data_IF_706752318668
#
_entry.id   IF_706752318668
#
_cell.length_a   1.000
_cell.length_b   1.000
_cell.length_c   1.000
_cell.angle_alpha   90.00
_cell.angle_beta   90.00
_cell.angle_gamma   90.00
#
_symmetry.space_group_name_H-M   'P 1'
#
loop_
_entity.id
_entity.type
_entity.pdbx_description
1 polymer ?
#
# COMPACT_ATOMS: atom_id res chain seq x y z
N UNK A 1 80.65 10.81 35.84
CA UNK A 1 79.22 9.99 35.29
C UNK A 1 79.05 9.58 34.22
N UNK A 2 78.87 8.04 34.21
CA UNK A 2 78.58 7.58 32.98
C UNK A 2 77.69 6.86 32.83
N UNK A 3 77.40 7.22 31.61
CA UNK A 3 75.95 6.59 31.25
C UNK A 3 76.25 5.38 30.70
N UNK A 4 75.58 4.22 30.43
CA UNK A 4 75.66 3.19 29.64
C UNK A 4 74.73 3.46 28.23
N UNK A 5 75.52 3.27 26.89
CA UNK A 5 74.63 2.49 25.89
C UNK A 5 73.27 1.87 26.16
N UNK A 6 72.20 2.03 25.42
CA UNK A 6 71.80 0.19 25.37
C UNK A 6 71.53 0.20 24.05
N UNK A 7 72.55 -1.29 24.11
CA UNK A 7 72.53 -1.93 22.95
C UNK A 7 70.97 -2.55 22.47
N UNK A 8 70.02 -1.72 21.20
CA UNK A 8 68.97 -2.50 21.23
C UNK A 8 69.57 -3.23 19.57
N UNK A 9 68.68 -4.65 20.45
CA UNK A 9 68.43 -5.68 19.92
C UNK A 9 67.85 -5.55 18.34
N UNK A 10 68.00 -5.20 17.27
CA UNK A 10 67.45 -4.90 15.94
C UNK A 10 66.59 -6.60 15.97
N UNK A 11 65.56 -6.27 16.40
CA UNK A 11 64.67 -7.57 16.09
C UNK A 11 64.82 -8.05 14.23
N UNK A 12 65.21 -9.18 13.66
CA UNK A 12 65.12 -9.18 12.37
C UNK A 12 63.70 -8.94 11.74
N UNK A 13 63.59 -7.99 11.33
CA UNK A 13 61.96 -7.78 10.19
C UNK A 13 62.07 -9.16 9.19
N UNK A 14 61.41 -9.48 9.62
CA UNK A 14 60.62 -11.03 8.39
C UNK A 14 59.94 -10.56 7.06
N UNK A 15 60.58 -10.16 6.25
CA UNK A 15 60.30 -9.93 5.13
C UNK A 15 59.37 -10.62 4.54
N UNK A 16 58.08 -10.09 4.13
CA UNK A 16 56.93 -10.64 4.03
C UNK A 16 57.07 -11.43 2.07
N UNK A 17 56.94 -12.46 1.99
CA UNK A 17 57.05 -12.71 0.30
C UNK A 17 55.90 -12.47 -0.72
N UNK A 18 55.94 -11.92 -1.77
CA UNK A 18 55.02 -12.16 -2.86
C UNK A 18 54.32 -13.24 -2.57
N UNK A 19 54.23 -14.42 -2.57
CA UNK A 19 53.26 -15.60 -2.58
C UNK A 19 52.22 -15.65 -1.35
N UNK A 20 52.84 -15.18 -0.61
CA UNK A 20 52.31 -15.16 1.56
C UNK A 20 51.19 -13.89 0.94
N UNK A 21 51.76 -12.96 0.08
CA UNK A 21 50.67 -11.91 0.27
C UNK A 21 49.48 -12.33 -1.12
N UNK A 22 49.65 -12.88 -1.84
CA UNK A 22 48.83 -13.25 -2.57
C UNK A 22 47.32 -14.36 -2.32
N UNK A 23 48.46 -15.22 -1.15
CA UNK A 23 47.26 -16.14 -0.71
C UNK A 23 46.32 -15.62 0.09
N UNK A 24 46.73 -14.74 1.04
CA UNK A 24 45.67 -13.87 2.10
C UNK A 24 45.15 -13.06 1.32
N UNK A 25 44.97 -12.33 0.27
CA UNK A 25 44.54 -11.29 -0.54
C UNK A 25 43.23 -12.62 -1.46
N UNK A 26 44.03 -14.15 -1.84
CA UNK A 26 42.99 -14.95 -2.11
C UNK A 26 42.23 -15.78 -1.50
N UNK A 27 42.64 -15.79 -0.16
CA UNK A 27 41.77 -15.82 0.88
C UNK A 27 40.65 -14.98 1.39
N UNK A 28 40.80 -13.63 1.16
CA UNK A 28 39.75 -12.66 2.12
C UNK A 28 39.04 -12.39 0.81
N UNK A 29 39.31 -12.55 -0.66
CA UNK A 29 38.62 -12.27 -1.55
C UNK A 29 37.74 -13.66 -1.88
N UNK A 30 37.85 -14.82 -1.46
CA UNK A 30 37.01 -15.89 -1.38
C UNK A 30 35.83 -15.34 -0.57
N UNK A 31 36.24 -14.91 0.39
CA UNK A 31 35.24 -14.65 2.20
C UNK A 31 34.38 -13.73 1.68
N UNK A 32 35.04 -12.61 1.30
CA UNK A 32 34.19 -11.34 0.41
C UNK A 32 33.53 -11.87 -0.43
N UNK A 33 33.81 -12.50 -1.54
CA UNK A 33 32.79 -12.90 -2.80
C UNK A 33 32.13 -13.83 -2.07
N UNK A 34 31.86 -14.80 -0.77
CA UNK A 34 31.19 -15.42 -0.61
C UNK A 34 30.30 -14.84 0.42
N UNK A 35 30.70 -13.94 0.87
CA UNK A 35 29.74 -12.90 2.01
C UNK A 35 28.92 -12.23 1.68
N UNK A 36 29.16 -11.49 0.82
CA UNK A 36 28.46 -9.90 -0.22
C UNK A 36 26.74 -10.63 -0.48
N UNK A 37 26.86 -11.60 -1.21
CA UNK A 37 25.52 -12.45 -1.24
C UNK A 37 25.11 -13.03 -0.56
N UNK A 38 25.01 -13.10 0.70
CA UNK A 38 24.48 -13.63 1.92
C UNK A 38 24.06 -12.55 2.80
N UNK A 39 25.01 -11.32 2.89
CA UNK A 39 24.67 -10.16 3.39
C UNK A 39 23.54 -9.43 2.39
N UNK A 40 23.58 -9.37 1.70
CA UNK A 40 22.26 -8.70 1.09
C UNK A 40 21.16 -9.67 0.77
N UNK A 41 20.92 -11.12 1.39
CA UNK A 41 19.95 -11.74 1.14
C UNK A 41 19.56 -11.65 2.48
N UNK A 42 20.09 -11.38 3.75
CA UNK A 42 19.57 -11.18 5.03
C UNK A 42 19.34 -10.17 5.43
N UNK A 43 19.86 -9.13 4.97
CA UNK A 43 19.32 -7.81 4.91
C UNK A 43 17.82 -7.37 3.96
N UNK A 44 17.50 -8.10 2.87
CA UNK A 44 16.15 -7.91 2.24
C UNK A 44 14.96 -8.93 3.23
N UNK A 45 15.81 -10.04 3.27
CA UNK A 45 14.49 -10.45 4.32
C UNK A 45 14.54 -9.88 5.18
N UNK A 46 15.53 -9.23 6.16
CA UNK A 46 14.51 -8.22 7.03
C UNK A 46 13.92 -7.05 6.81
N UNK A 47 14.26 -6.45 5.54
CA UNK A 47 12.98 -5.58 5.14
C UNK A 47 11.68 -6.19 5.15
N UNK A 48 11.63 -7.30 4.39
CA UNK A 48 10.19 -7.66 3.85
C UNK A 48 9.69 -8.39 5.60
N UNK A 49 10.62 -8.77 6.38
CA UNK A 49 10.03 -8.49 7.52
C UNK A 49 9.52 -7.58 8.36
N UNK A 50 10.33 -6.75 8.12
CA UNK A 50 9.55 -5.32 8.28
C UNK A 50 8.34 -4.81 8.05
N UNK A 51 8.31 -4.87 6.42
CA UNK A 51 7.07 -4.85 5.81
C UNK A 51 5.58 -5.66 6.08
N UNK A 52 5.91 -7.38 6.45
CA UNK A 52 5.35 -7.82 7.35
C UNK A 52 4.24 -7.50 8.14
N UNK A 53 5.24 -6.78 9.23
CA UNK A 53 4.96 -6.40 10.92
C UNK A 53 4.04 -5.38 10.31
N UNK A 54 4.46 -4.36 9.78
CA UNK A 54 3.65 -3.12 9.04
C UNK A 54 2.61 -3.35 8.93
N UNK A 55 2.40 -4.07 8.37
CA UNK A 55 0.78 -5.29 7.45
C UNK A 55 0.06 -5.33 8.60
N UNK A 56 0.52 -6.12 9.43
CA UNK A 56 0.16 -6.77 10.78
C UNK A 56 -0.71 -5.61 11.64
N UNK A 57 0.45 -4.65 12.15
CA UNK A 57 -0.16 -3.39 12.72
C UNK A 57 -1.51 -2.44 11.48
N UNK A 58 -1.48 -2.66 10.72
CA UNK A 58 -2.14 -1.89 10.11
C UNK A 58 -3.75 -2.92 10.05
N UNK A 59 -3.52 -4.53 9.81
CA UNK A 59 -4.66 -5.32 10.16
C UNK A 59 -4.86 -5.33 11.71
N UNK A 60 -4.46 -4.75 12.34
CA UNK A 60 -4.72 -4.89 13.89
C UNK A 60 -5.58 -3.61 13.99
N UNK A 61 -5.26 -2.53 13.73
CA UNK A 61 -6.02 -0.71 13.22
C UNK A 61 -7.22 -1.08 12.98
N UNK A 62 -7.20 -1.88 11.66
CA UNK A 62 -8.48 -1.88 11.36
C UNK A 62 -9.69 -3.02 11.45
N UNK A 63 -9.28 -4.14 12.50
CA UNK A 63 -9.70 -4.89 13.66
C UNK A 63 -10.51 -4.21 14.48
N UNK A 64 -9.15 -3.25 15.01
CA UNK A 64 -9.58 -2.58 16.63
C UNK A 64 -10.75 -1.46 16.03
N UNK A 65 -10.71 -0.91 14.77
CA UNK A 65 -11.69 0.25 14.06
C UNK A 65 -13.07 -0.59 14.07
N UNK A 66 -13.03 -2.03 13.92
CA UNK A 66 -14.27 -2.82 13.18
C UNK A 66 -15.21 -2.74 14.98
N UNK A 67 -14.19 -3.28 15.78
CA UNK A 67 -14.46 -3.67 17.02
C UNK A 67 -15.55 -2.56 17.81
N UNK A 68 -14.73 -1.16 17.54
CA UNK A 68 -15.26 0.30 18.11
C UNK A 68 -16.32 0.36 17.41
N UNK A 69 -16.37 0.64 15.93
CA UNK A 69 -17.45 1.28 15.57
C UNK A 69 -18.67 0.17 14.27
N UNK A 70 -18.41 -1.46 14.31
CA UNK A 70 -18.84 -2.00 13.99
C UNK A 70 -19.25 -2.22 12.26
N UNK A 71 -18.23 -1.90 12.08
CA UNK A 71 -17.99 -1.49 10.81
C UNK A 71 -16.68 -1.80 10.10
N UNK A 72 -15.59 -2.12 8.83
CA UNK A 72 -14.45 -2.10 8.40
C UNK A 72 -14.16 -0.55 8.13
N UNK A 73 -13.23 -0.06 8.34
CA UNK A 73 -13.01 1.62 8.15
C UNK A 73 -13.02 1.77 6.30
N UNK A 74 -13.83 2.69 6.21
CA UNK A 74 -14.27 3.09 4.32
C UNK A 74 -12.81 3.71 3.72
N UNK A 75 -12.96 3.61 2.32
CA UNK A 75 -12.56 4.50 1.67
C UNK A 75 -12.33 5.77 1.35
N UNK A 76 -13.20 6.23 2.34
CA UNK A 76 -13.22 7.64 2.21
C UNK A 76 -15.11 7.66 1.91
N UNK A 77 -15.43 8.98 1.87
CA UNK A 77 -16.60 9.44 1.40
C UNK A 77 -16.58 10.59 1.33
N UNK A 78 -17.10 11.36 -0.27
CA UNK A 78 -17.08 12.62 -0.27
C UNK A 78 -18.50 12.88 -0.46
N UNK A 79 -19.18 14.26 0.43
CA UNK A 79 -20.23 14.32 0.68
C UNK A 79 -20.45 15.59 -0.66
N UNK A 80 -19.48 15.37 -1.42
CA UNK A 80 -19.71 16.41 -2.72
C UNK A 80 -20.81 16.41 -3.66
N UNK A 81 -21.36 17.24 -3.70
CA UNK A 81 -22.65 17.56 -5.13
C UNK A 81 -22.14 18.33 -6.05
N UNK A 82 -21.14 17.02 -7.03
CA UNK A 82 -21.02 17.18 -8.05
C UNK A 82 -22.46 17.28 -8.73
N UNK A 83 -23.24 18.04 -9.21
CA UNK A 83 -24.32 18.86 -9.88
C UNK A 83 -25.57 17.45 -9.93
N UNK A 84 -25.53 15.99 -9.60
CA UNK A 84 -25.72 14.82 -10.15
C UNK A 84 -26.21 13.99 -8.73
N UNK A 85 -25.81 14.21 -7.63
CA UNK A 85 -26.04 13.80 -6.26
C UNK A 85 -26.50 14.33 -5.26
N UNK A 86 -27.89 14.87 -4.81
CA UNK A 86 -28.17 16.08 -4.22
C UNK A 86 -28.04 15.45 -2.24
N UNK A 87 -27.50 14.17 -2.10
CA UNK A 87 -27.79 13.55 -1.02
C UNK A 87 -26.63 13.18 -0.31
N UNK A 88 -25.31 13.95 -0.28
CA UNK A 88 -24.28 13.62 0.60
C UNK A 88 -24.01 13.46 1.85
N UNK A 89 -25.12 14.74 2.36
CA UNK A 89 -24.44 15.31 3.95
C UNK A 89 -24.83 14.25 4.55
N UNK A 90 -26.29 13.48 4.73
CA UNK A 90 -26.49 12.43 5.70
C UNK A 90 -25.48 11.50 6.16
N UNK A 91 -24.44 10.91 4.74
CA UNK A 91 -23.50 10.27 4.93
C UNK A 91 -22.13 10.23 5.75
N UNK A 92 -22.05 11.24 5.55
CA UNK A 92 -20.83 12.43 6.76
C UNK A 92 -21.22 11.57 8.59
N UNK A 93 -22.69 11.72 8.91
CA UNK A 93 -23.08 11.65 10.16
C UNK A 93 -23.13 9.90 10.65
N UNK A 94 -23.47 9.08 9.32
CA UNK A 94 -23.55 8.02 9.25
C UNK A 94 -22.05 6.97 10.09
N UNK A 95 -20.79 7.40 9.61
CA UNK A 95 -19.89 6.94 9.92
C UNK A 95 -19.10 7.93 11.25
N UNK A 96 -19.23 9.02 11.23
CA UNK A 96 -18.73 9.92 12.39
C UNK A 96 -17.02 9.96 11.99
N UNK A 97 -16.43 10.15 10.78
CA UNK A 97 -15.80 10.24 10.27
C UNK A 97 -16.04 11.28 8.96
N UNK A 98 -15.76 12.18 8.67
CA UNK A 98 -15.91 13.05 7.30
C UNK A 98 -14.83 13.08 6.49
N UNK A 99 -15.21 12.07 5.40
CA UNK A 99 -14.48 12.73 4.06
C UNK A 99 -12.72 11.96 3.82
N UNK A 100 -12.66 11.42 4.93
CA UNK A 100 -10.80 10.92 4.93
C UNK A 100 -11.25 9.11 4.52
N UNK A 101 -9.72 8.72 4.01
CA UNK A 101 -9.46 7.24 3.85
C UNK A 101 -9.50 6.65 4.87
N UNK A 102 -9.43 5.39 4.47
CA UNK A 102 -9.39 4.16 5.77
C UNK A 102 -7.82 4.24 6.62
N UNK A 103 -6.89 4.91 5.74
CA UNK A 103 -5.41 4.99 6.25
C UNK A 103 -5.55 6.06 7.42
N UNK A 104 -5.89 7.06 7.42
CA UNK A 104 -6.51 8.39 8.51
C UNK A 104 -7.71 7.59 9.43
N UNK A 105 -8.57 6.98 8.94
CA UNK A 105 -9.42 6.31 9.39
C UNK A 105 -8.85 5.37 10.69
N UNK A 106 -8.00 4.42 10.24
CA UNK A 106 -7.00 3.93 11.50
C UNK A 106 -5.92 4.20 12.44
N UNK A 107 -5.58 5.47 11.91
CA UNK A 107 -4.37 6.32 13.19
C UNK A 107 -4.97 6.21 14.16
N UNK A 108 -5.66 6.70 14.90
CA UNK A 108 -6.28 6.61 16.52
C UNK A 108 -5.83 5.10 17.18
N UNK A 109 -5.57 4.04 16.00
CA UNK A 109 -5.44 2.45 16.61
C UNK A 109 -4.26 2.24 16.42
N UNK A 110 -3.19 3.32 15.78
CA UNK A 110 -1.77 3.48 15.41
C UNK A 110 -0.69 3.82 16.46
N UNK A 111 -1.48 4.52 17.30
CA UNK A 111 -0.52 5.56 17.96
C UNK A 111 -0.49 7.09 17.19
N UNK A 112 -1.02 6.85 16.02
CA UNK A 112 -1.06 8.24 15.89
C UNK A 112 -1.75 9.21 15.95
N UNK A 113 -2.48 9.25 16.99
CA UNK A 113 -3.58 10.31 17.29
C UNK A 113 -3.17 11.65 16.75
N UNK A 114 -1.96 12.34 16.93
CA UNK A 114 -1.62 13.62 16.77
C UNK A 114 -2.02 14.39 15.22
N UNK A 115 -1.40 13.04 14.19
CA UNK A 115 -1.87 13.06 13.23
C UNK A 115 -3.05 12.93 12.55
N UNK A 116 -3.92 12.28 13.36
CA UNK A 116 -5.41 11.89 12.84
C UNK A 116 -6.25 13.51 13.34
N UNK A 117 -5.87 14.08 14.21
CA UNK A 117 -6.35 15.09 14.66
C UNK A 117 -5.93 16.61 13.71
N UNK A 118 -4.84 16.64 13.04
CA UNK A 118 -4.87 17.31 12.01
C UNK A 118 -5.90 17.40 11.12
N UNK A 119 -6.59 16.50 11.35
CA UNK A 119 -8.23 16.45 10.19
C UNK A 119 -9.08 17.93 10.43
N UNK A 120 -9.34 18.05 12.01
CA UNK A 120 -9.55 19.02 12.49
C UNK A 120 -9.83 20.50 11.47
N UNK A 121 -8.63 20.78 11.21
CA UNK A 121 -7.24 22.00 10.95
C UNK A 121 -7.97 21.91 9.35
N UNK A 122 -8.05 20.65 8.50
CA UNK A 122 -8.23 20.31 7.35
C UNK A 122 -9.37 20.85 6.93
N UNK A 123 -10.51 21.10 8.04
CA UNK A 123 -11.74 21.16 7.71
C UNK A 123 -12.25 22.25 7.94
N UNK A 124 -12.47 23.13 6.74
CA UNK A 124 -13.12 24.63 6.64
C UNK A 124 -14.30 24.85 5.72
N UNK A 125 -14.90 23.70 4.76
CA UNK A 125 -15.82 23.89 4.33
C UNK A 125 -15.40 23.27 2.68
N UNK A 126 -13.84 23.20 2.84
CA UNK A 126 -12.93 22.43 1.51
C UNK A 126 -11.97 22.05 2.34
N UNK A 127 -11.34 21.26 1.85
CA UNK A 127 -10.18 20.57 2.11
C UNK A 127 -8.83 21.24 2.16
N UNK A 128 -8.51 21.46 2.89
CA UNK A 128 -6.97 21.93 2.82
C UNK A 128 -5.82 21.10 3.89
N UNK A 129 -5.59 20.02 3.14
CA UNK A 129 -4.17 18.86 3.80
C UNK A 129 -3.23 19.75 3.60
N UNK A 130 -2.75 20.84 3.29
CA UNK A 130 -1.61 21.95 2.90
C UNK A 130 -1.26 22.62 4.20
N UNK A 131 -2.31 24.19 4.36
CA UNK A 131 -2.72 24.63 5.32
C UNK A 131 -2.42 23.91 6.66
N UNK A 132 -3.46 22.56 6.99
CA UNK A 132 -3.43 21.62 8.32
C UNK A 132 -1.96 21.21 8.47
N UNK A 133 -1.64 21.29 7.47
CA UNK A 133 -0.14 20.47 7.96
C UNK A 133 -0.04 18.87 7.46
N UNK A 134 -1.45 18.10 7.36
CA UNK A 134 -1.45 16.69 6.95
C UNK A 134 -1.34 15.82 5.66
N UNK A 135 -1.02 16.84 4.77
CA UNK A 135 -0.43 16.43 3.31
C UNK A 135 1.06 15.88 3.68
N UNK A 136 1.92 16.45 4.39
CA UNK A 136 3.63 16.02 4.64
C UNK A 136 4.17 15.05 5.68
N UNK A 137 2.35 14.36 6.38
CA UNK A 137 2.66 13.71 7.80
C UNK A 137 3.58 12.20 7.10
N UNK A 138 4.34 12.02 7.53
CA UNK A 138 4.93 10.63 7.33
C UNK A 138 4.47 9.90 8.52
N UNK A 139 4.09 8.52 8.44
CA UNK A 139 3.52 7.63 8.99
C UNK A 139 4.26 6.40 8.43
N UNK A 140 5.29 6.11 8.88
CA UNK A 140 6.51 4.70 8.93
C UNK A 140 5.80 3.66 8.54
N UNK A 141 4.40 3.47 9.85
CA UNK A 141 3.42 1.83 8.89
C UNK A 141 3.30 2.25 7.83
N UNK A 142 2.93 3.08 7.40
CA UNK A 142 2.51 3.34 5.75
C UNK A 142 3.62 3.10 4.32
N UNK A 143 5.01 3.00 4.97
CA UNK A 143 6.15 2.75 3.66
C UNK A 143 6.79 1.75 4.13
N UNK A 144 6.98 0.93 3.05
CA UNK A 144 8.32 0.25 2.66
C UNK A 144 9.72 0.24 3.02
N UNK A 145 9.83 -0.17 3.83
CA UNK A 145 12.11 -0.04 3.35
C UNK A 145 12.46 -0.54 2.35
N UNK A 146 11.82 -0.92 1.31
CA UNK A 146 12.76 -1.47 0.35
C UNK A 146 12.86 -0.64 -0.87
N UNK A 147 11.95 0.67 -0.07
CA UNK A 147 11.81 2.07 -0.86
C UNK A 147 12.29 2.59 -0.44
N UNK A 148 12.73 4.20 -1.18
CA UNK A 148 12.70 5.69 -0.47
C UNK A 148 11.41 6.07 0.02
N UNK A 149 11.61 6.96 1.18
CA UNK A 149 10.57 7.92 1.25
C UNK A 149 10.17 8.50 0.50
N UNK A 150 8.61 8.65 -0.29
CA UNK A 150 8.57 8.90 -1.57
C UNK A 150 7.69 10.35 -0.78
N UNK A 151 7.93 11.27 -1.71
CA UNK A 151 6.74 12.52 -1.55
C UNK A 151 6.49 13.51 -2.75
N UNK A 152 5.81 14.00 -3.29
CA UNK A 152 5.26 14.30 -4.66
C UNK A 152 5.87 15.74 -4.62
N UNK A 153 6.33 16.57 -5.11
CA UNK A 153 6.82 18.07 -4.51
C UNK A 153 6.29 19.10 -5.71
N UNK A 154 5.76 18.46 -6.39
CA UNK A 154 5.18 19.31 -7.87
C UNK A 154 4.31 20.67 -7.12
N UNK A 155 4.41 22.16 -7.99
CA UNK A 155 3.77 23.34 -8.31
C UNK A 155 2.79 22.88 -9.16
N UNK A 156 1.03 22.52 -9.26
CA UNK A 156 0.31 22.41 -9.92
C UNK A 156 -0.06 21.10 -10.34
N UNK A 157 0.19 19.89 -9.12
CA UNK A 157 -0.36 19.18 -9.18
C UNK A 157 -1.92 19.40 -7.87
N UNK A 158 -3.32 18.85 -8.35
CA UNK A 158 -4.15 19.58 -7.62
C UNK A 158 -4.14 19.00 -6.08
N UNK A 159 -3.22 17.84 -5.51
CA UNK A 159 -2.80 17.48 -4.38
C UNK A 159 -1.85 18.73 -4.00
N UNK A 160 -2.00 19.15 -2.40
CA UNK A 160 -0.93 20.29 -2.40
C UNK A 160 0.48 20.15 -2.23
N UNK A 161 1.56 19.98 -2.77
CA UNK A 161 2.38 19.95 -2.12
C UNK A 161 3.42 20.51 -0.84
N UNK A 162 4.16 19.85 -0.27
CA UNK A 162 4.70 18.35 0.22
C UNK A 162 3.59 17.20 0.17
N UNK A 163 3.60 16.17 -0.63
CA UNK A 163 2.99 14.91 0.26
C UNK A 163 2.80 14.11 -0.04
N UNK A 164 3.16 12.75 1.24
CA UNK A 164 3.24 12.04 1.40
C UNK A 164 2.81 10.46 0.87
N UNK A 165 3.49 9.55 0.32
CA UNK A 165 3.06 8.57 -0.22
C UNK A 165 3.57 7.11 0.02
N UNK A 166 2.16 6.31 0.25
CA UNK A 166 2.22 5.34 0.95
C UNK A 166 2.46 4.12 -0.03
N UNK A 167 2.55 3.36 0.82
CA UNK A 167 3.34 1.58 -0.37
C UNK A 167 2.37 0.53 -0.41
N UNK A 168 1.27 0.69 0.69
CA UNK A 168 -0.09 0.02 0.37
C UNK A 168 -1.26 0.35 0.49
N UNK A 169 -1.94 -0.77 -0.41
CA UNK A 169 -3.42 -0.39 -0.47
C UNK A 169 -4.57 -1.55 -0.23
N UNK A 170 -5.90 -1.26 -0.17
CA UNK A 170 -7.05 -1.93 -0.15
C UNK A 170 -7.12 -2.72 -1.44
N UNK A 171 -7.81 -3.94 -1.22
CA UNK A 171 -8.45 -4.51 -3.11
C UNK A 171 -9.13 -3.73 -3.15
N UNK A 172 -9.84 -2.86 -4.39
CA UNK A 172 -11.37 -2.92 -4.73
C UNK A 172 -11.27 -4.11 -6.09
N UNK A 173 -12.44 -4.66 -6.26
CA UNK A 173 -12.53 -5.38 -7.91
C UNK A 173 -13.04 -4.69 -8.60
N UNK A 174 -12.90 -5.20 -10.05
CA UNK A 174 -13.42 -4.84 -10.84
C UNK A 174 -13.89 -5.73 -12.25
N UNK A 175 -15.05 -5.94 -12.66
CA UNK A 175 -15.51 -6.94 -13.21
C UNK A 175 -15.03 -6.98 -14.23
N UNK A 176 -14.34 -6.24 -14.70
CA UNK A 176 -13.82 -6.60 -16.44
C UNK A 176 -11.71 -6.51 -15.98
N UNK A 177 -11.39 -7.71 -15.58
CA UNK A 177 -9.93 -8.15 -16.54
C UNK A 177 -9.62 -7.63 -17.42
N UNK A 178 -8.78 -6.55 -17.33
CA UNK A 178 -8.11 -6.69 -19.12
C UNK A 178 -9.03 -5.16 -19.86
N UNK A 179 -9.80 -4.66 -19.49
CA UNK A 179 -10.24 -3.49 -19.72
C UNK A 179 -10.25 -2.16 -19.16
N UNK A 180 -9.16 -1.32 -19.88
CA UNK A 180 -8.50 0.22 -18.80
C UNK A 180 -10.05 1.07 -18.75
N UNK A 181 -10.32 1.52 -18.13
CA UNK A 181 -11.36 2.23 -17.90
C UNK A 181 -11.27 3.29 -18.53
N UNK A 182 -11.50 3.04 -19.79
CA UNK A 182 -11.93 4.24 -20.97
C UNK A 182 -13.03 5.31 -20.61
N UNK A 183 -12.64 6.20 -20.09
CA UNK A 183 -13.61 7.38 -19.56
C UNK A 183 -15.10 7.80 -20.73
N UNK A 184 -15.66 6.74 -21.20
CA UNK A 184 -16.84 7.10 -22.17
C UNK A 184 -17.57 5.54 -22.25
N UNK A 185 -18.49 5.54 -21.44
CA UNK A 185 -19.54 4.34 -21.30
C UNK A 185 -19.69 3.81 -19.91
N UNK A 186 -18.57 3.54 -19.33
CA UNK A 186 -18.96 3.07 -17.56
C UNK A 186 -19.21 4.03 -16.45
N UNK A 187 -20.31 3.89 -16.06
CA UNK A 187 -20.76 4.52 -15.07
C UNK A 187 -20.43 4.10 -14.03
N UNK A 188 -19.70 5.06 -12.83
CA UNK A 188 -18.99 4.92 -11.65
C UNK A 188 -19.45 3.88 -10.80
N UNK A 189 -19.70 2.81 -10.77
CA UNK A 189 -20.28 1.98 -9.59
C UNK A 189 -19.49 1.18 -9.36
N UNK A 190 -18.15 0.91 -9.92
CA UNK A 190 -16.96 0.57 -9.39
C UNK A 190 -16.35 0.98 -7.82
N UNK A 191 -16.55 2.15 -8.03
CA UNK A 191 -16.15 3.36 -6.36
C UNK A 191 -17.25 3.68 -5.50
N UNK A 192 -18.67 3.04 -5.53
CA UNK A 192 -19.33 2.86 -4.95
C UNK A 192 -19.70 1.80 -3.55
N UNK A 193 -19.18 0.98 -4.05
CA UNK A 193 -19.01 -0.06 -2.91
C UNK A 193 -17.76 -0.03 -1.84
N UNK A 194 -17.30 0.89 -2.01
CA UNK A 194 -15.92 1.40 -0.82
C UNK A 194 -15.96 2.01 0.18
N UNK A 195 -17.68 2.95 0.26
CA UNK A 195 -18.16 3.84 1.14
C UNK A 195 -18.33 3.23 2.15
N UNK A 196 -19.39 1.98 2.62
CA UNK A 196 -19.46 0.92 3.23
C UNK A 196 -18.32 0.48 4.17
N UNK A 197 -16.64 0.40 3.08
CA UNK A 197 -15.38 -0.86 4.09
C UNK A 197 -14.65 -0.98 2.81
N UNK A 198 -13.97 -0.81 2.89
CA UNK A 198 -12.67 -1.58 2.48
C UNK A 198 -12.51 -3.07 2.29
N UNK A 199 -13.17 -3.90 2.40
CA UNK A 199 -13.40 -5.04 2.28
C UNK A 199 -14.87 -5.65 1.02
N UNK A 200 -14.32 -5.67 -0.05
CA UNK A 200 -14.90 -5.69 -1.59
C UNK A 200 -15.91 -6.69 -1.35
N UNK A 201 -16.82 -5.78 -1.88
CA UNK A 201 -18.04 -7.12 -1.78
C UNK A 201 -17.77 -7.81 -3.62
N UNK A 202 -17.82 -9.00 -3.98
CA UNK A 202 -17.61 -9.50 -5.09
C UNK A 202 -18.68 -9.11 -6.31
N UNK A 203 -18.51 -8.45 -7.35
CA UNK A 203 -19.54 -8.42 -8.59
C UNK A 203 -19.61 -6.63 -8.63
N UNK A 204 -19.60 -6.68 -9.74
CA UNK A 204 -19.97 -5.01 -9.93
C UNK A 204 -21.01 -5.14 -11.35
N UNK A 205 -22.06 -4.86 -11.29
CA UNK A 205 -23.52 -5.14 -12.15
C UNK A 205 -22.68 -4.85 -13.42
N UNK A 206 -22.88 -5.75 -14.28
CA UNK A 206 -22.76 -5.22 -15.69
C UNK A 206 -23.27 -4.23 -16.09
N UNK A 207 -22.70 -3.36 -16.60
CA UNK A 207 -23.28 -2.13 -17.88
C UNK A 207 -24.77 -3.01 -18.39
N UNK A 208 -25.47 -4.35 -18.98
CA UNK A 208 -25.83 -4.83 -19.39
C UNK A 208 -27.13 -4.95 -18.41
N UNK A 209 -28.55 -4.60 -18.96
CA UNK A 209 -29.76 -4.45 -18.37
C UNK A 209 -30.62 -6.03 -17.76
N UNK A 210 -29.41 -6.81 -17.83
CA UNK A 210 -29.86 -8.34 -17.47
C UNK A 210 -29.01 -8.95 -16.45
N UNK A 211 -28.30 -8.35 -15.72
CA UNK A 211 -27.92 -8.61 -14.49
C UNK A 211 -28.84 -8.83 -13.11
N UNK A 212 -28.55 -10.15 -13.06
CA UNK A 212 -29.21 -10.90 -11.57
C UNK A 212 -29.27 -9.98 -10.86
N UNK A 213 -28.20 -8.99 -10.54
CA UNK A 213 -27.63 -8.42 -9.26
C UNK A 213 -27.77 -6.78 -9.25
N UNK A 214 -28.67 -6.20 -9.23
CA UNK A 214 -29.03 -4.62 -9.26
C UNK A 214 -28.62 -3.74 -8.55
N UNK A 215 -28.42 -2.58 -9.16
CA UNK A 215 -27.37 -1.73 -8.43
C UNK A 215 -27.40 -1.33 -6.67
N UNK A 216 -28.99 -1.77 -6.61
CA UNK A 216 -29.28 -1.10 -5.08
C UNK A 216 -28.99 -2.29 -4.13
N UNK A 217 -28.48 -3.59 -4.40
CA UNK A 217 -27.51 -4.66 -3.61
C UNK A 217 -26.34 -4.12 -3.35
N UNK A 218 -25.72 -3.15 -3.89
CA UNK A 218 -24.73 -1.98 -3.39
C UNK A 218 -25.38 -0.81 -2.40
N UNK A 219 -25.93 -1.19 -1.80
CA UNK A 219 -26.58 0.21 -0.96
C UNK A 219 -25.73 0.85 -0.83
N UNK A 220 -25.21 2.13 -0.98
CA UNK A 220 -24.41 3.17 -0.53
C UNK A 220 -24.62 3.34 0.72
N UNK A 221 -23.77 3.36 1.56
CA UNK A 221 -23.99 3.80 3.05
C UNK A 221 -24.12 2.44 4.10
N UNK A 222 -24.06 1.23 3.55
CA UNK A 222 -23.82 0.00 4.10
C UNK A 222 -22.57 -0.38 4.83
N UNK A 223 -22.59 -0.42 6.07
CA UNK A 223 -21.57 -0.44 6.78
C UNK A 223 -21.50 -1.86 6.51
N UNK A 224 -20.22 -2.19 5.85
CA UNK A 224 -19.53 -3.36 6.26
C UNK A 224 -19.22 -4.02 7.41
N UNK A 225 -19.48 -5.31 7.77
CA UNK A 225 -19.17 -5.62 9.12
C UNK A 225 -18.19 -7.35 9.26
N UNK A 226 -17.71 -7.78 10.05
CA UNK A 226 -16.81 -9.03 10.02
C UNK A 226 -18.16 -9.89 9.46
N UNK A 227 -19.63 -10.23 9.58
CA UNK A 227 -20.56 -10.94 9.25
C UNK A 227 -20.72 -10.95 7.35
N UNK A 228 -20.56 -9.71 7.31
CA UNK A 228 -20.79 -9.60 6.06
C UNK A 228 -19.52 -9.91 4.86
N UNK A 229 -18.66 -10.70 5.27
CA UNK A 229 -17.82 -11.22 4.97
C UNK A 229 -18.02 -12.83 4.85
N UNK A 230 -18.85 -13.01 3.92
CA UNK A 230 -19.23 -14.63 3.63
C UNK A 230 -18.03 -15.29 3.08
N UNK A 231 -17.21 -15.44 2.46
CA UNK A 231 -16.14 -16.11 2.50
C UNK A 231 -14.85 -16.47 3.46
N UNK A 232 -15.25 -15.44 4.35
CA UNK A 232 -14.38 -15.83 5.72
C UNK A 232 -13.60 -15.09 5.62
N UNK A 233 -13.17 -14.25 7.07
CA UNK A 233 -12.04 -12.93 7.20
C UNK A 233 -10.58 -13.49 6.92
N UNK A 234 -10.33 -14.74 7.14
CA UNK A 234 -9.19 -15.31 6.55
C UNK A 234 -8.90 -15.78 5.52
N UNK A 235 -9.79 -15.51 4.56
CA UNK A 235 -9.66 -15.76 2.92
C UNK A 235 -9.99 -14.62 2.54
N UNK A 236 -10.62 -13.23 2.98
CA UNK A 236 -10.89 -11.90 2.24
C UNK A 236 -9.42 -11.32 2.62
N UNK A 237 -8.98 -10.53 1.19
CA UNK A 237 -7.81 -9.76 1.06
C UNK A 237 -7.91 -8.27 1.96
N UNK A 238 -7.48 -8.04 3.05
CA UNK A 238 -7.92 -6.27 3.58
C UNK A 238 -6.71 -5.29 2.88
N UNK A 239 -5.50 -5.25 3.16
CA UNK A 239 -4.40 -4.86 2.42
C UNK A 239 -3.08 -5.67 1.91
N UNK A 240 -2.68 -4.81 0.67
CA UNK A 240 -1.73 -5.73 0.49
C UNK A 240 -0.38 -4.64 -0.26
N UNK A 241 0.91 -5.24 -0.61
CA UNK A 241 1.48 -3.67 -0.93
C UNK A 241 1.48 -3.83 -1.94
N UNK A 242 1.80 -2.51 -2.63
CA UNK A 242 1.80 -1.53 -4.30
C UNK A 242 2.31 -2.15 -4.76
N UNK A 243 2.57 -2.38 -6.47
CA UNK A 243 3.50 -2.10 -7.25
C UNK A 243 3.65 -1.25 -7.47
N UNK A 244 5.17 -0.47 -7.95
CA UNK A 244 5.44 0.88 -7.99
C UNK A 244 6.57 1.03 -9.21
N UNK A 245 6.24 1.70 -10.14
CA UNK A 245 7.19 1.86 -10.68
C UNK A 245 8.71 2.46 -10.68
N UNK A 246 9.91 2.05 -10.95
CA UNK A 246 11.58 2.29 -10.34
C UNK A 246 11.39 3.61 -10.88
N UNK A 247 10.88 4.23 -11.64
CA UNK A 247 11.42 5.66 -12.35
C UNK A 247 10.72 6.65 -10.96
N UNK A 248 9.88 6.48 -10.78
CA UNK A 248 9.02 7.00 -9.39
C UNK A 248 9.34 6.79 -8.09
N UNK A 249 10.25 6.32 -7.80
CA UNK A 249 11.12 6.15 -6.71
C UNK A 249 11.77 7.93 -6.29
N UNK A 250 12.07 8.18 -7.38
CA UNK A 250 12.98 8.99 -7.09
C UNK A 250 12.24 10.96 -7.42
N UNK A 251 11.35 10.33 -8.80
CA UNK A 251 10.60 11.51 -9.40
C UNK A 251 9.10 10.79 -9.27
N UNK A 252 8.26 10.86 -8.23
CA UNK A 252 7.04 10.38 -7.65
C UNK A 252 6.25 11.64 -8.63
N UNK A 253 6.14 11.51 -10.22
CA UNK A 253 4.92 12.30 -10.70
C UNK A 253 3.69 11.75 -10.38
N UNK A 254 2.77 13.11 -10.25
CA UNK A 254 1.02 12.89 -10.38
C UNK A 254 1.42 13.66 -11.80
N UNK A 255 0.55 12.64 -12.42
CA UNK A 255 0.15 13.23 -13.95
C UNK A 255 -0.49 15.08 -14.00
N UNK A 256 -1.10 15.02 -15.16
CA UNK A 256 -1.76 16.39 -15.49
C UNK A 256 -2.99 16.67 -14.53
N UNK A 257 -3.58 17.71 -14.08
CA UNK A 257 -4.86 17.82 -13.07
C UNK A 257 -5.36 17.01 -12.96
N UNK A 258 -6.04 15.93 -13.98
CA UNK A 258 -6.69 14.94 -14.05
C UNK A 258 -6.39 13.86 -12.95
N UNK A 259 -5.31 14.13 -12.78
CA UNK A 259 -4.06 12.47 -12.23
C UNK A 259 -4.20 12.15 -10.74
N UNK A 260 -5.10 12.15 -10.19
CA UNK A 260 -5.02 12.01 -9.19
C UNK A 260 -4.81 10.10 -8.65
N UNK A 261 -4.53 9.68 -9.70
CA UNK A 261 -3.87 7.99 -9.93
C UNK A 261 -3.20 7.82 -9.30
N UNK A 262 -1.61 8.37 -9.80
CA UNK A 262 -0.59 7.09 -10.03
C UNK A 262 0.04 6.55 -8.61
N UNK A 263 0.07 7.64 -7.85
CA UNK A 263 1.02 7.25 -6.41
C UNK A 263 0.03 8.06 -5.66
N UNK A 264 -1.18 7.96 -5.54
CA UNK A 264 -2.26 8.11 -4.64
C UNK A 264 -1.93 8.08 -2.56
N UNK A 265 -1.82 9.18 -1.79
CA UNK A 265 -1.73 9.90 -0.88
C UNK A 265 -2.44 9.36 0.22
N UNK A 266 -1.93 8.39 1.81
CA UNK A 266 -2.97 8.10 2.45
C UNK A 266 -3.95 9.47 3.17
N UNK A 267 -3.89 10.45 2.91
CA UNK A 267 -4.44 11.60 3.16
C UNK A 267 -5.42 12.23 1.94
N UNK A 268 -5.95 11.56 0.85
CA UNK A 268 -6.80 11.92 -0.14
C UNK A 268 -7.98 11.12 -0.03
N UNK A 269 -8.80 12.53 -0.09
CA UNK A 269 -10.11 11.91 -0.39
C UNK A 269 -10.15 11.08 -1.23
N UNK A 270 -11.22 10.04 -1.60
CA UNK A 270 -11.61 9.26 -2.84
C UNK A 270 -12.61 10.11 -3.41
N UNK A 271 -12.88 10.96 -4.02
CA UNK A 271 -13.06 11.83 -5.00
C UNK A 271 -12.80 10.26 -6.16
N UNK A 272 -14.48 9.94 -6.13
CA UNK A 272 -14.71 9.06 -6.76
C UNK A 272 -13.63 8.17 -7.45
N UNK A 273 -13.41 6.57 -7.24
CA UNK A 273 -12.86 5.35 -7.66
C UNK A 273 -11.42 5.65 -7.25
N UNK A 274 -10.96 5.67 -5.69
CA UNK A 274 -9.56 4.70 -5.95
C UNK A 274 -8.18 5.88 -5.95
N UNK A 275 -8.41 6.83 -4.99
CA UNK A 275 -7.91 7.89 -4.53
C UNK A 275 -7.34 8.14 -3.72
N UNK A 276 -6.17 7.17 -3.53
CA UNK A 276 -4.95 7.16 -1.99
C UNK A 276 -5.10 5.91 -2.06
N UNK A 277 -5.76 4.90 -0.81
CA UNK A 277 -5.48 3.94 -0.36
C UNK A 277 -6.35 2.78 -0.79
N UNK A 278 -7.03 2.97 -2.03
CA UNK A 278 -6.98 1.59 -2.89
C UNK A 278 -6.73 1.50 -4.24
N UNK A 279 -6.53 -0.08 -4.43
CA UNK A 279 -6.15 -0.50 -5.75
C UNK A 279 -7.33 -1.27 -6.76
N UNK A 280 -7.11 -0.97 -8.04
CA UNK A 280 -7.50 -1.80 -8.73
C UNK A 280 -7.14 -2.92 -9.43
N UNK A 281 -7.97 -4.11 -9.59
CA UNK A 281 -6.72 -5.15 -10.58
C UNK A 281 -6.60 -5.26 -11.66
N UNK A 282 -5.74 -5.40 -12.49
CA UNK A 282 -5.69 -4.70 -13.97
C UNK A 282 -4.71 -6.30 -14.92
N UNK A 283 -4.05 -7.17 -13.70
CA UNK A 283 -3.44 -8.12 -14.53
C UNK A 283 -2.12 -8.62 -12.94
N UNK A 284 -1.71 -9.92 -13.29
CA UNK A 284 -0.58 -10.39 -12.50
C UNK A 284 -0.01 -9.78 -11.42
N UNK A 285 0.45 -10.07 -10.21
CA UNK A 285 1.08 -9.34 -9.62
C UNK A 285 2.63 -9.27 -9.82
N UNK A 286 3.31 -7.86 -9.68
CA UNK A 286 4.52 -7.81 -10.47
C UNK A 286 5.89 -7.50 -9.31
N UNK A 287 7.01 -7.81 -9.19
CA UNK A 287 7.77 -6.93 -8.97
C UNK A 287 8.35 -5.68 -9.35
N UNK A 288 9.01 -4.41 -8.58
CA UNK A 288 8.88 -2.92 -9.05
C UNK A 288 9.69 -3.30 -9.78
N UNK A 289 9.73 -2.45 -10.90
CA UNK A 289 10.44 -2.52 -12.38
C UNK A 289 9.64 -1.85 -13.70
N UNK A 290 8.66 -1.66 -13.91
CA UNK A 290 8.25 -0.74 -14.75
C UNK A 290 8.53 0.05 -15.44
N UNK A 291 8.11 0.28 -16.58
CA UNK A 291 8.35 1.21 -17.65
C UNK A 291 7.32 2.37 -17.78
N UNK A 292 7.34 3.72 -16.89
CA UNK A 292 6.61 5.01 -17.32
C UNK A 292 5.61 4.43 -18.66
N UNK A 293 4.14 4.78 -18.55
CA UNK A 293 3.23 4.62 -19.52
C UNK A 293 2.21 3.94 -19.05
N UNK A 294 2.49 2.64 -18.09
CA UNK A 294 1.36 1.81 -17.85
C UNK A 294 1.18 2.17 -16.48
N UNK A 295 -0.57 1.83 -15.96
CA UNK A 295 -1.31 2.39 -15.21
C UNK A 295 -0.81 1.89 -13.96
N UNK A 296 0.24 2.53 -13.04
CA UNK A 296 1.03 2.09 -11.60
C UNK A 296 -0.36 1.43 -10.41
N UNK A 297 -2.11 2.47 -10.61
CA UNK A 297 -2.70 2.26 -9.49
C UNK A 297 -3.23 0.59 -9.91
N UNK A 298 -3.20 0.12 -11.21
CA UNK A 298 -3.80 -1.38 -11.42
C UNK A 298 -3.16 -2.67 -10.55
N UNK A 299 -2.15 -2.51 -9.96
CA UNK A 299 -0.93 -3.54 -9.90
C UNK A 299 -0.75 -3.89 -8.31
N UNK A 300 -1.06 -5.21 -7.62
CA UNK A 300 -0.35 -5.41 -5.95
C UNK A 300 1.33 -6.11 -6.90
N UNK A 301 2.12 -5.70 -5.89
CA UNK A 301 3.27 -6.31 -5.94
C UNK A 301 4.32 -5.69 -4.92
N UNK A 302 5.80 -5.51 -5.03
CA UNK A 302 6.24 -4.94 -4.38
C UNK A 302 7.94 -5.12 -4.83
N UNK A 303 8.59 -3.98 -3.47
CA UNK A 303 10.27 -3.91 -4.40
C UNK A 303 11.07 -5.18 -4.37
N UNK A 304 10.35 -6.20 -3.07
CA UNK A 304 10.83 -7.44 -2.90
C UNK A 304 10.77 -8.45 -3.85
N UNK A 305 11.75 -8.92 -4.39
CA UNK A 305 12.20 -9.75 -5.50
C UNK A 305 11.47 -11.61 -5.51
N UNK A 306 10.89 -11.88 -4.27
CA UNK A 306 10.13 -12.97 -3.83
C UNK A 306 9.00 -13.53 -3.51
N UNK A 307 8.12 -12.28 -3.37
CA UNK A 307 6.78 -12.13 -3.55
C UNK A 307 6.44 -10.93 -2.95
N UNK A 308 5.35 -10.70 -2.86
CA UNK A 308 4.61 -9.24 -1.82
C UNK A 308 3.31 -9.89 -0.73
N UNK A 309 3.84 -8.83 0.42
CA UNK A 309 2.84 -9.14 1.71
C UNK A 309 1.42 -8.51 1.19
N UNK A 310 0.39 -9.27 1.82
CA UNK A 310 -1.03 -8.95 2.18
C UNK A 310 -1.06 -9.28 3.33
N UNK A 311 -2.42 -8.83 3.80
CA UNK A 311 -2.86 -8.99 5.16
C UNK A 311 -4.46 -9.25 4.94
N UNK A 312 -4.97 -10.18 5.40
CA UNK A 312 -6.48 -10.71 5.87
C UNK A 312 -7.69 -9.84 6.30
N UNK A 313 -8.69 -10.23 6.36
CA UNK A 313 -10.00 -9.61 6.62
C UNK A 313 -9.55 -10.08 8.71
N UNK A 314 -9.01 -11.14 8.69
CA UNK A 314 -8.42 -11.11 10.00
C UNK A 314 -7.35 -11.07 10.78
N UNK A 315 -6.47 -10.36 9.83
CA UNK A 315 -5.62 -9.91 10.25
C UNK A 315 -3.88 -10.52 10.19
N UNK A 316 -4.48 -11.78 9.65
CA UNK A 316 -3.37 -12.69 9.34
C UNK A 316 -2.40 -11.84 8.52
N UNK A 317 -0.99 -12.24 8.54
CA UNK A 317 -0.22 -11.91 7.10
C UNK A 317 0.40 -13.19 6.22
N UNK A 318 0.19 -12.87 4.78
CA UNK A 318 1.05 -14.01 4.23
C UNK A 318 1.44 -13.08 3.27
N UNK A 319 2.65 -13.75 2.41
CA UNK A 319 3.07 -13.64 1.40
C UNK A 319 2.66 -14.28 -0.04
N UNK A 320 2.03 -13.12 -0.90
CA UNK A 320 1.85 -13.71 -2.37
C UNK A 320 2.76 -13.97 -3.22
N UNK A 321 2.79 -15.10 -4.20
CA UNK A 321 4.01 -15.44 -4.97
C UNK A 321 3.39 -14.58 -6.08
N UNK A 322 4.51 -13.90 -6.92
CA UNK A 322 4.09 -13.37 -8.28
C UNK A 322 3.80 -14.22 -9.37
N UNK A 323 4.21 -15.34 -9.45
CA UNK A 323 3.34 -16.63 -9.76
C UNK A 323 2.08 -16.82 -9.73
N UNK A 324 1.36 -16.20 -8.66
CA UNK A 324 -0.21 -16.51 -8.65
C UNK A 324 -1.47 -16.28 -9.86
N UNK A 325 -2.10 -17.62 -10.13
CA UNK A 325 -2.94 -16.97 -11.27
C UNK A 325 -3.70 -15.54 -10.60
N UNK A 326 -4.10 -15.04 -11.85
CA UNK A 326 -5.55 -13.69 -11.51
C UNK A 326 -5.94 -14.28 -11.32
N UNK A 327 -6.59 -15.17 -11.61
CA UNK A 327 -8.29 -15.63 -11.15
C UNK A 327 -8.44 -15.49 -9.80
N UNK A 328 -7.53 -16.31 -9.28
CA UNK A 328 -7.22 -16.70 -8.03
C UNK A 328 -6.96 -15.51 -6.65
N UNK A 329 -6.52 -14.36 -7.46
CA UNK A 329 -5.79 -13.19 -6.64
C UNK A 329 -7.28 -12.22 -6.52
N UNK A 330 -7.95 -11.94 -7.81
CA UNK A 330 -9.09 -11.49 -7.78
C UNK A 330 -10.47 -12.25 -6.79
N UNK A 331 -10.40 -13.63 -7.05
CA UNK A 331 -11.17 -13.94 -6.03
C UNK A 331 -10.73 -13.72 -4.31
N UNK A 332 -9.52 -13.66 -3.98
CA UNK A 332 -9.67 -13.25 -2.79
C UNK A 332 -10.03 -12.13 -2.16
N UNK A 333 -9.79 -11.27 -3.42
CA UNK A 333 -10.27 -9.67 -2.76
C UNK A 333 -11.59 -9.70 -2.85
N UNK A 334 -12.13 -10.70 -3.47
CA UNK A 334 -13.90 -10.35 -2.77
C UNK A 334 -14.08 -11.32 -1.96
N UNK A 335 -15.66 -10.94 -1.38
CA UNK A 335 -15.92 -11.22 0.42
C UNK A 335 -17.33 -11.74 0.40
N UNK A 336 -17.78 -12.20 -0.72
CA UNK A 336 -18.96 -12.83 -0.87
C UNK A 336 -19.20 -13.83 -2.75
N UNK A 337 -18.09 -14.32 -3.44
CA UNK A 337 -18.31 -14.69 -4.01
C UNK A 337 -17.41 -16.35 -4.12
N UNK A 338 -17.16 -16.99 -2.82
CA UNK A 338 -17.29 -18.23 -2.44
C UNK A 338 -16.21 -19.41 -2.85
N UNK A 339 -15.19 -18.52 -3.94
CA UNK A 339 -14.11 -18.80 -4.72
C UNK A 339 -12.95 -18.36 -4.24
N UNK A 340 -12.50 -17.37 -3.82
CA UNK A 340 -10.99 -17.08 -2.69
C UNK A 340 -10.54 -18.21 -2.36
N UNK A 341 -9.37 -18.97 -1.99
CA UNK A 341 -8.80 -19.55 -0.98
C UNK A 341 -7.38 -19.64 -0.98
N UNK A 342 -7.02 -19.18 0.11
CA UNK A 342 -5.52 -18.26 0.83
C UNK A 342 -4.84 -19.43 0.88
N UNK A 343 -5.32 -20.59 0.39
CA UNK A 343 -4.10 -22.01 0.22
C UNK A 343 -3.14 -21.75 -1.46
N UNK A 344 -3.75 -21.37 -2.45
CA UNK A 344 -3.50 -21.15 -3.57
C UNK A 344 -2.76 -19.57 -3.63
N UNK A 345 -2.46 -19.12 -3.00
CA UNK A 345 -2.08 -18.01 -2.98
C UNK A 345 -0.22 -18.03 -2.52
N UNK A 346 0.08 -19.11 -1.73
CA UNK A 346 1.24 -19.11 -1.54
C UNK A 346 2.49 -20.39 -2.79
N UNK A 347 3.48 -20.38 -2.47
CA UNK A 347 4.43 -21.38 -3.84
C UNK A 347 4.12 -22.63 -2.86
#
# INVERSE_FOLDING_TARGET
MSMPTRNGVRGAARGFTLVELLVVIAIIGTLVGLLLPAVQAAREAARRMSCNNKLRQMGQAALSYESARKCYPTGGIVPFNFGWWKNGMELADVFGTPFLNHFLQMLPYMEEDATYKLRFKAWSGYMDLTTAGLSAQYVSTYSCPSRPIRFVAAAGSPIPAPTFLQDYAAYVSTENPGKPSSWSGYNQVGCDANWGGIISAGGFPKTATSDPYPISQFSLGKKITTSSVIDGTSNTLLFAEKGVSTDRYLNPKVGPPSSWWEEATPWAVSDSCGRGGIRYWYGPPQVDGRSSGTNPDSFFGSAHPGGFNAVMGDGSVLTVSYGVQQSVFEAIGKREDGAGRVSELQP
#
